data_IF_671696634201
#
_entry.id   IF_671696634201
#
_cell.length_a   1.000
_cell.length_b   1.000
_cell.length_c   1.000
_cell.angle_alpha   90.00
_cell.angle_beta   90.00
_cell.angle_gamma   90.00
#
_symmetry.space_group_name_H-M   'P 1'
#
loop_
_entity.id
_entity.type
_entity.pdbx_description
1 polymer ?
#
# COMPACT_ATOMS: atom_id res chain seq x y z
N UNK A 1 15.81 -15.48 -2.90
CA UNK A 1 15.74 -14.38 -3.64
C UNK A 1 14.87 -13.33 -2.83
N UNK A 2 15.23 -12.39 -2.83
CA UNK A 2 14.48 -11.61 -1.92
C UNK A 2 13.91 -10.52 -3.04
N UNK A 3 12.42 -11.08 -3.66
CA UNK A 3 11.46 -10.13 -4.15
C UNK A 3 11.29 -9.04 -4.25
N UNK A 4 11.58 -8.03 -4.97
CA UNK A 4 11.68 -6.35 -4.22
C UNK A 4 10.50 -6.13 -4.96
N UNK A 5 9.36 -5.49 -3.78
CA UNK A 5 8.34 -5.32 -4.08
C UNK A 5 7.39 -4.47 -5.14
N UNK A 6 7.12 -5.06 -5.72
CA UNK A 6 6.59 -4.03 -7.12
C UNK A 6 4.98 -3.18 -7.09
N UNK A 7 4.50 -3.99 -6.13
CA UNK A 7 3.06 -2.95 -5.49
C UNK A 7 3.33 -2.90 -3.97
N UNK A 8 2.93 -0.91 -3.62
CA UNK A 8 2.43 -0.83 -2.70
C UNK A 8 1.20 -0.75 -2.46
N UNK A 9 0.50 -1.45 -1.07
CA UNK A 9 -1.06 -1.57 -0.53
C UNK A 9 -0.52 -0.99 0.33
N UNK A 10 -1.45 0.44 0.20
CA UNK A 10 -1.47 1.31 1.49
C UNK A 10 -2.86 1.34 2.20
N UNK A 11 -3.07 1.69 3.33
CA UNK A 11 -4.59 1.83 4.25
C UNK A 11 -4.52 2.78 5.44
N UNK A 12 -5.47 3.38 5.27
CA UNK A 12 -5.65 4.12 6.78
C UNK A 12 -5.60 3.87 7.89
N UNK A 13 -6.60 2.52 8.12
CA UNK A 13 -6.41 1.99 9.00
C UNK A 13 -6.47 0.37 8.99
N UNK A 14 -6.51 -0.50 10.22
CA UNK A 14 -6.38 -1.59 9.78
C UNK A 14 -7.86 -2.23 9.73
N UNK A 15 -8.72 -1.28 10.29
CA UNK A 15 -10.58 -1.74 9.27
C UNK A 15 -10.64 -1.56 7.97
N UNK A 16 -9.62 -1.23 7.19
CA UNK A 16 -9.73 -1.27 6.03
C UNK A 16 -8.93 -2.89 5.29
N UNK A 17 -8.64 -3.38 6.36
CA UNK A 17 -8.15 -5.07 6.13
C UNK A 17 -8.45 -5.92 5.07
N UNK A 18 -10.14 -5.83 5.78
CA UNK A 18 -11.09 -7.01 5.08
C UNK A 18 -11.41 -6.58 4.12
N UNK A 19 -11.49 -5.41 3.29
CA UNK A 19 -11.77 -5.03 1.94
C UNK A 19 -10.46 -4.95 1.29
N UNK A 20 -9.15 -4.69 1.85
CA UNK A 20 -7.91 -4.93 1.02
C UNK A 20 -7.25 -5.99 0.47
N UNK A 21 -7.94 -7.40 1.82
CA UNK A 21 -7.34 -8.57 1.30
C UNK A 21 -7.84 -9.12 -0.19
N UNK A 22 -8.73 -8.62 -1.15
CA UNK A 22 -9.19 -8.87 -2.47
C UNK A 22 -7.93 -8.37 -2.95
N UNK A 23 -7.39 -7.55 -3.08
CA UNK A 23 -6.12 -6.74 -3.66
C UNK A 23 -5.03 -8.00 -3.49
N UNK A 24 -4.89 -7.97 -2.13
CA UNK A 24 -3.87 -9.43 -1.77
C UNK A 24 -3.60 -10.84 -2.73
N UNK A 25 -4.82 -11.35 -2.43
CA UNK A 25 -5.41 -12.43 -3.10
C UNK A 25 -4.95 -12.32 -4.61
N UNK A 26 -5.65 -11.10 -5.67
CA UNK A 26 -4.91 -10.72 -6.82
C UNK A 26 -3.82 -10.92 -6.90
N UNK A 27 -2.56 -10.30 -6.15
CA UNK A 27 -1.50 -9.89 -6.49
C UNK A 27 -0.78 -11.75 -6.12
N UNK A 28 -1.26 -11.58 -5.57
CA UNK A 28 -0.64 -13.65 -5.53
C UNK A 28 -1.04 -14.50 -6.34
N UNK A 29 -2.26 -14.36 -6.70
CA UNK A 29 -2.58 -15.28 -8.27
C UNK A 29 -1.78 -14.95 -9.34
N UNK A 30 -1.43 -13.69 -9.38
CA UNK A 30 -0.46 -13.32 -10.86
C UNK A 30 0.88 -13.41 -10.38
N UNK A 31 1.09 -13.78 -9.13
CA UNK A 31 2.59 -14.06 -8.56
C UNK A 31 3.51 -12.89 -8.30
N UNK A 32 2.84 -11.11 -8.44
CA UNK A 32 3.29 -10.50 -8.15
C UNK A 32 3.72 -10.11 -6.88
N UNK A 33 5.01 -9.58 -6.91
CA UNK A 33 5.43 -9.45 -5.40
C UNK A 33 5.04 -7.59 -5.14
N UNK A 34 4.54 -7.79 -3.60
CA UNK A 34 3.91 -6.77 -3.05
C UNK A 34 3.83 -6.63 -1.49
N UNK A 35 4.07 -4.93 -1.10
CA UNK A 35 3.87 -4.38 0.30
C UNK A 35 2.64 -4.56 0.74
N UNK A 36 2.52 -4.23 2.26
CA UNK A 36 1.49 -3.77 2.55
C UNK A 36 2.04 -2.73 4.16
N UNK A 37 1.65 -1.57 4.29
CA UNK A 37 1.44 -0.75 4.85
C UNK A 37 -0.02 -0.36 5.42
N UNK A 38 -0.35 0.28 6.71
CA UNK A 38 -1.05 1.04 7.31
C UNK A 38 -0.38 2.77 7.39
N UNK A 39 -0.95 3.50 6.76
CA UNK A 39 -0.17 4.79 6.49
C UNK A 39 -1.36 5.98 6.60
N UNK A 40 -1.73 6.56 7.21
CA UNK A 40 -2.94 7.74 7.37
C UNK A 40 -2.54 8.84 6.87
N UNK A 41 -3.44 8.91 5.86
CA UNK A 41 -3.33 10.52 5.16
C UNK A 41 -3.11 12.01 6.87
N UNK A 42 -4.54 11.39 7.60
CA UNK A 42 -4.38 12.39 8.45
C UNK A 42 -3.67 12.39 10.17
N UNK A 43 -3.68 11.10 10.37
CA UNK A 43 -2.65 10.52 11.65
C UNK A 43 -0.82 10.23 11.17
N UNK A 44 -0.60 9.91 10.55
CA UNK A 44 0.40 9.62 9.86
C UNK A 44 1.03 10.72 8.91
N UNK A 45 0.83 11.91 8.71
CA UNK A 45 0.87 12.80 7.24
C UNK A 45 2.37 12.52 6.53
N UNK A 46 3.36 12.59 7.69
CA UNK A 46 5.24 12.95 7.19
C UNK A 46 5.40 11.34 6.82
N UNK A 47 4.99 10.30 7.39
CA UNK A 47 5.05 9.19 7.23
C UNK A 47 4.46 8.39 5.83
N UNK A 48 3.35 8.85 5.72
CA UNK A 48 2.87 8.89 4.14
C UNK A 48 3.50 9.84 3.14
N UNK A 49 3.42 10.82 3.10
CA UNK A 49 4.09 11.29 1.97
C UNK A 49 5.47 10.76 2.08
N UNK A 50 6.76 10.59 2.94
CA UNK A 50 7.97 9.90 2.75
C UNK A 50 7.75 8.60 2.45
N UNK A 51 7.02 7.80 2.29
CA UNK A 51 6.47 6.60 1.43
C UNK A 51 6.38 6.90 0.08
N UNK A 52 5.56 7.76 -0.34
CA UNK A 52 4.67 8.27 -1.64
C UNK A 52 6.20 9.03 -2.36
N UNK A 53 6.53 9.31 -1.78
CA UNK A 53 7.61 10.21 -2.19
C UNK A 53 8.97 9.12 -2.67
N UNK A 54 9.45 8.67 -2.13
CA UNK A 54 10.76 7.33 -2.07
C UNK A 54 10.16 6.21 -2.82
N UNK A 55 8.53 6.06 -3.40
CA UNK A 55 8.21 4.44 -3.84
C UNK A 55 8.75 4.44 -5.21
N UNK A 56 9.18 5.14 -5.92
CA UNK A 56 9.59 5.00 -6.96
C UNK A 56 11.50 4.41 -7.24
N UNK A 57 12.00 5.35 -6.08
CA UNK A 57 13.18 4.81 -5.90
C UNK A 57 13.37 3.33 -5.25
N UNK A 58 12.43 2.89 -4.47
CA UNK A 58 12.24 1.56 -3.60
C UNK A 58 11.64 0.63 -4.91
N UNK A 59 11.69 1.41 -6.18
CA UNK A 59 11.21 0.28 -7.08
C UNK A 59 9.82 -0.41 -7.46
N UNK A 60 9.21 0.15 -6.31
CA UNK A 60 7.61 0.20 -6.81
C UNK A 60 7.36 0.90 -7.88
N UNK A 61 6.49 0.07 -8.77
CA UNK A 61 5.59 0.07 -10.07
C UNK A 61 3.93 1.11 -10.32
N UNK A 62 3.13 0.71 -8.67
CA UNK A 62 2.02 0.71 -8.44
C UNK A 62 2.03 0.70 -7.12
N UNK A 63 1.19 1.67 -6.53
CA UNK A 63 0.07 2.22 -5.11
C UNK A 63 -0.98 1.57 -5.59
N UNK A 64 -1.31 0.79 -4.84
CA UNK A 64 -2.62 0.86 -3.95
C UNK A 64 -3.40 1.65 -2.76
N UNK A 65 -3.72 2.50 -2.78
CA UNK A 65 -4.28 3.23 -1.47
C UNK A 65 -5.75 3.02 -1.66
N UNK A 66 -6.16 2.70 0.06
CA UNK A 66 -7.22 2.86 0.24
C UNK A 66 -8.12 3.15 1.63
N UNK A 67 -8.57 4.14 1.60
CA UNK A 67 -9.31 5.11 2.79
C UNK A 67 -10.80 5.15 2.45
N UNK A 68 -11.15 5.25 3.76
CA UNK A 68 -12.66 5.45 3.77
C UNK A 68 -13.63 7.04 4.39
N UNK A 69 -14.54 7.69 4.53
CA UNK A 69 -14.91 9.26 4.68
C UNK A 69 -14.45 9.41 3.83
N UNK A 70 -13.70 11.15 4.39
CA UNK A 70 -13.24 12.18 3.35
C UNK A 70 -11.42 11.21 3.46
N UNK A 71 -11.92 10.42 2.02
CA UNK A 71 -10.80 9.87 1.47
C UNK A 71 -9.66 10.43 0.56
N UNK A 72 -8.62 11.01 1.78
CA UNK A 72 -7.28 12.24 1.09
C UNK A 72 -5.95 11.32 0.44
#
# INVERSE_FOLDING_TARGET
MTTNPLIGIIMGSDSDLPVMEKAFAVCKEFNIPFEVKILSAHRTPEEHSNYSKTAVDRGLKVIIAAAGMAAH
#
